data_IF_877800807604
#
_entry.id   IF_877800807604
#
_cell.length_a   1.000
_cell.length_b   1.000
_cell.length_c   1.000
_cell.angle_alpha   90.00
_cell.angle_beta   90.00
_cell.angle_gamma   90.00
#
_symmetry.space_group_name_H-M   'P 1'
#
loop_
_entity.id
_entity.type
_entity.pdbx_description
1 polymer ?
#
# COMPACT_ATOMS: atom_id res chain seq x y z
N UNK A 1 -3.39 8.75 11.94
CA UNK A 1 -3.37 8.22 10.53
C UNK A 1 -3.87 8.96 9.38
N UNK A 2 -3.36 9.44 8.48
CA UNK A 2 -3.51 10.61 7.61
C UNK A 2 -3.87 9.30 6.35
N UNK A 3 -4.83 9.47 5.79
CA UNK A 3 -5.10 9.18 4.57
C UNK A 3 -5.60 9.68 3.15
N UNK A 4 -5.13 9.86 2.30
CA UNK A 4 -5.73 10.74 1.06
C UNK A 4 -5.71 12.31 1.09
N UNK A 5 -4.51 12.53 2.51
CA UNK A 5 -4.75 13.95 2.50
C UNK A 5 -3.74 14.74 1.59
N UNK A 6 -3.81 15.69 1.03
CA UNK A 6 -3.17 16.46 0.61
C UNK A 6 -1.95 16.59 0.66
N UNK A 7 -0.53 16.71 0.42
CA UNK A 7 0.63 16.45 0.61
C UNK A 7 1.23 17.88 1.55
N UNK A 8 0.67 18.79 1.06
CA UNK A 8 1.19 19.99 1.91
C UNK A 8 0.09 19.93 3.43
N UNK A 9 -0.90 19.76 3.22
CA UNK A 9 -1.83 19.73 4.63
C UNK A 9 -1.23 18.64 5.19
N UNK A 10 -0.95 17.63 4.99
CA UNK A 10 -0.09 16.04 5.74
C UNK A 10 1.42 17.01 6.33
N UNK A 11 1.75 17.71 5.36
CA UNK A 11 2.96 17.89 6.43
C UNK A 11 2.53 19.12 7.29
N UNK A 12 1.83 20.23 6.76
CA UNK A 12 1.31 20.92 8.32
C UNK A 12 1.29 20.42 9.82
N UNK A 13 0.12 19.28 9.58
CA UNK A 13 -0.20 18.20 10.50
C UNK A 13 0.82 17.90 11.02
N UNK A 14 1.70 17.62 10.33
CA UNK A 14 2.95 16.62 11.00
C UNK A 14 3.54 17.93 12.26
N UNK A 15 3.87 18.99 11.37
CA UNK A 15 4.66 19.74 12.31
C UNK A 15 3.42 20.60 13.50
N UNK A 16 2.40 20.40 13.82
CA UNK A 16 1.58 21.37 14.17
C UNK A 16 1.14 19.92 15.49
N UNK A 17 1.20 18.69 15.56
CA UNK A 17 0.35 17.71 15.90
C UNK A 17 1.74 17.04 16.83
N UNK A 18 1.86 16.95 18.49
CA UNK A 18 2.95 16.09 19.33
C UNK A 18 2.94 15.27 19.09
N UNK A 19 1.86 13.99 18.23
CA UNK A 19 1.92 12.82 18.55
C UNK A 19 2.85 12.10 16.72
N UNK A 20 3.46 11.04 16.60
CA UNK A 20 3.86 10.94 15.17
C UNK A 20 2.40 10.65 14.36
N UNK A 21 2.84 11.30 13.53
CA UNK A 21 1.85 11.22 12.06
C UNK A 21 1.98 9.77 10.95
N UNK A 22 1.35 9.22 10.94
CA UNK A 22 1.87 7.79 9.94
C UNK A 22 0.40 7.91 8.48
N UNK A 23 1.54 8.55 7.66
CA UNK A 23 0.51 8.51 6.16
C UNK A 23 0.88 6.82 5.32
N UNK A 24 -0.67 7.23 4.50
CA UNK A 24 -1.11 6.29 3.19
C UNK A 24 -1.59 6.97 2.16
N UNK A 25 -0.96 6.93 1.14
CA UNK A 25 -1.39 8.03 0.07
C UNK A 25 -1.07 9.92 0.40
N UNK A 26 -0.31 10.18 1.37
CA UNK A 26 -0.88 11.52 2.04
C UNK A 26 0.77 12.52 2.06
N UNK A 27 1.54 11.98 1.34
CA UNK A 27 2.49 12.35 0.93
C UNK A 27 3.77 11.82 1.61
N UNK A 28 5.40 12.19 1.58
CA UNK A 28 6.11 12.15 2.41
C UNK A 28 6.80 12.52 3.52
N UNK A 29 5.44 13.43 4.37
CA UNK A 29 6.20 14.51 5.44
C UNK A 29 5.58 13.78 6.40
N UNK A 30 5.06 12.60 6.75
CA UNK A 30 4.09 12.26 8.10
C UNK A 30 5.58 11.34 8.61
N UNK A 31 5.75 10.95 9.67
CA UNK A 31 7.02 10.70 10.67
C UNK A 31 7.37 8.90 10.17
N UNK A 32 5.94 8.47 9.86
CA UNK A 32 5.99 6.77 9.14
C UNK A 32 4.99 6.87 8.33
N UNK A 33 4.96 5.72 7.42
CA UNK A 33 4.17 5.53 6.45
C UNK A 33 3.71 3.66 6.70
N UNK A 34 2.11 3.58 5.99
CA UNK A 34 1.78 2.22 5.77
C UNK A 34 0.96 1.95 4.62
N UNK A 35 1.17 0.59 4.34
CA UNK A 35 0.39 0.17 3.20
C UNK A 35 -0.57 -0.76 3.17
N UNK A 36 -1.42 -1.07 2.96
CA UNK A 36 -1.93 -2.72 2.55
C UNK A 36 -1.49 -3.57 2.22
N UNK A 37 -0.96 -4.53 2.69
CA UNK A 37 -0.28 -5.43 2.46
C UNK A 37 -0.64 -6.20 0.97
N UNK A 38 -1.74 -6.31 0.86
CA UNK A 38 -2.28 -6.86 -0.34
C UNK A 38 -2.11 -6.07 -1.38
N UNK A 39 -2.43 -4.69 -0.99
CA UNK A 39 -1.83 -3.94 -2.47
C UNK A 39 -0.07 -3.70 -2.67
N UNK A 40 0.59 -3.52 -1.74
CA UNK A 40 1.98 -3.84 -1.60
C UNK A 40 2.15 -5.07 -2.38
N UNK A 41 1.78 -6.14 -2.30
CA UNK A 41 2.14 -7.49 -2.65
C UNK A 41 1.07 -7.47 -4.67
N UNK A 42 0.10 -6.72 -4.69
CA UNK A 42 -0.39 -7.05 -6.03
C UNK A 42 -1.01 -7.76 -6.40
N UNK A 43 -1.97 -8.47 -5.01
CA UNK A 43 -2.71 -9.86 -4.84
C UNK A 43 -4.13 -9.06 -5.83
N UNK A 44 -4.61 -8.01 -5.82
CA UNK A 44 -5.99 -7.75 -6.72
C UNK A 44 -5.19 -7.45 -7.94
N UNK A 45 -5.61 -8.16 -8.89
CA UNK A 45 -5.03 -7.76 -10.34
C UNK A 45 -6.07 -6.72 -11.21
N UNK A 46 -7.38 -6.15 -10.47
CA UNK A 46 -7.96 -5.55 -11.34
C UNK A 46 -7.79 -4.22 -10.85
N UNK A 47 -7.61 -3.75 -9.54
CA UNK A 47 -7.85 -2.51 -8.82
C UNK A 47 -5.56 -2.34 -8.12
N UNK A 48 -5.21 -1.07 -8.17
CA UNK A 48 -4.34 -0.78 -7.62
C UNK A 48 -4.53 0.83 -7.59
N UNK A 49 -4.62 0.88 -6.14
CA UNK A 49 -4.43 2.35 -5.61
C UNK A 49 -3.46 3.00 -5.77
N UNK A 50 -3.87 4.62 -6.53
CA UNK A 50 -2.69 5.19 -7.33
C UNK A 50 -1.68 6.13 -6.19
N UNK A 51 -1.75 5.37 -5.39
CA UNK A 51 -0.55 5.99 -4.75
C UNK A 51 0.35 4.94 -4.05
N UNK A 52 -0.14 3.54 -4.82
CA UNK A 52 0.76 2.10 -5.01
C UNK A 52 1.61 1.88 -5.84
N UNK A 53 2.82 1.57 -5.10
CA UNK A 53 3.13 0.86 -6.78
C UNK A 53 3.56 -0.92 -6.43
N UNK A 54 2.76 -1.62 -7.09
CA UNK A 54 2.88 -2.80 -6.20
C UNK A 54 4.43 -4.14 -6.30
N UNK A 55 5.19 -4.59 -5.45
CA UNK A 55 6.32 -5.26 -5.22
C UNK A 55 6.21 -6.30 -5.73
N UNK A 56 4.90 -7.10 -5.74
CA UNK A 56 4.87 -8.46 -6.67
C UNK A 56 4.26 -8.48 -7.48
N UNK A 57 3.46 -9.59 -8.06
CA UNK A 57 2.70 -9.81 -8.99
C UNK A 57 1.96 -11.22 -8.41
N UNK A 58 1.45 -10.88 -7.12
CA UNK A 58 0.74 -11.94 -5.87
C UNK A 58 -0.50 -12.42 -6.52
N UNK A 59 -1.14 -12.00 -7.71
CA UNK A 59 -1.82 -12.72 -8.14
C UNK A 59 -2.13 -13.36 -9.26
N UNK A 60 -0.57 -13.16 -9.83
CA UNK A 60 -0.01 -14.08 -11.19
C UNK A 60 0.65 -15.23 -10.15
N UNK A 61 1.25 -14.95 -9.07
CA UNK A 61 2.07 -15.67 -8.73
C UNK A 61 1.06 -16.82 -7.73
N UNK A 62 -0.25 -15.87 -7.03
CA UNK A 62 -1.10 -17.49 -6.49
C UNK A 62 -1.63 -18.72 -7.64
N UNK A 63 -2.30 -17.53 -8.61
CA UNK A 63 -2.73 -18.50 -9.46
C UNK A 63 -1.72 -19.77 -10.66
N UNK A 64 -0.16 -19.49 -10.68
CA UNK A 64 0.62 -20.08 -10.59
C UNK A 64 0.56 -21.44 -9.91
N UNK A 65 0.77 -20.97 -8.39
CA UNK A 65 0.72 -22.02 -7.46
C UNK A 65 -0.44 -23.09 -7.38
N UNK A 66 -1.55 -22.59 -7.60
CA UNK A 66 -2.66 -23.39 -7.89
C UNK A 66 -2.53 -24.65 -8.82
N UNK A 67 -2.11 -23.64 -9.82
CA UNK A 67 -2.01 -24.67 -11.28
C UNK A 67 -1.23 -25.29 -11.00
N UNK A 68 0.37 -25.35 -10.03
CA UNK A 68 1.44 -26.24 -10.19
C UNK A 68 1.01 -27.88 -8.95
N UNK A 69 0.34 -27.24 -8.04
CA UNK A 69 -0.71 -27.84 -7.26
C UNK A 69 -1.74 -29.09 -7.70
N UNK A 70 -2.33 -28.73 -8.43
CA UNK A 70 -3.43 -28.90 -9.57
C UNK A 70 -2.73 -30.26 -10.26
N UNK A 71 -1.73 -29.95 -10.77
CA UNK A 71 -1.07 -31.09 -11.64
C UNK A 71 -0.50 -32.17 -11.19
N UNK A 72 -0.12 -31.86 -9.28
CA UNK A 72 0.43 -32.78 -8.63
C UNK A 72 -0.05 -33.84 -7.78
N UNK A 73 -1.89 -33.79 -8.27
CA UNK A 73 -2.90 -34.77 -7.45
C UNK A 73 -3.30 -35.39 -8.45
#
# INVERSE_FOLDING_TARGET
VLELVAPSVAKELTQKIPAPTIGIGSGPDCDGQILVTTDLLGTFPWFTPKFVKPRLKGADQMRAAIEEWKKSI
#
